data_IF_380303380818
#
_entry.id   IF_380303380818
#
_cell.length_a   1.000
_cell.length_b   1.000
_cell.length_c   1.000
_cell.angle_alpha   90.00
_cell.angle_beta   90.00
_cell.angle_gamma   90.00
#
_symmetry.space_group_name_H-M   'P 1'
#
loop_
_entity.id
_entity.type
_entity.pdbx_description
1 polymer ?
#
# COMPACT_ATOMS: atom_id res chain seq x y z
N UNK A 1 23.20 -10.29 -11.96
CA UNK A 1 22.69 -9.70 -12.65
C UNK A 1 20.96 -9.92 -12.73
N UNK A 2 20.85 -8.35 -12.08
CA UNK A 2 19.85 -8.49 -12.05
C UNK A 2 18.79 -8.10 -13.37
N UNK A 3 17.85 -8.98 -13.76
CA UNK A 3 17.46 -8.50 -15.00
C UNK A 3 16.48 -7.22 -15.05
N UNK A 4 16.29 -6.36 -15.67
CA UNK A 4 15.22 -4.68 -15.55
C UNK A 4 13.94 -5.65 -15.96
N UNK A 5 13.00 -6.25 -15.23
CA UNK A 5 12.02 -7.00 -15.69
C UNK A 5 10.53 -6.61 -15.18
N UNK A 6 10.61 -5.37 -14.80
CA UNK A 6 9.59 -4.66 -13.81
C UNK A 6 9.16 -3.07 -14.47
N UNK A 7 8.80 -3.25 -14.89
CA UNK A 7 8.43 -1.60 -15.80
C UNK A 7 7.00 -1.21 -15.47
N UNK A 8 6.82 0.08 -14.55
CA UNK A 8 5.57 0.27 -14.20
C UNK A 8 5.54 1.72 -14.76
N UNK A 9 4.42 1.84 -15.01
CA UNK A 9 4.09 3.11 -15.87
C UNK A 9 3.08 3.87 -14.68
N UNK A 10 3.21 5.28 -14.46
CA UNK A 10 2.38 5.69 -13.71
C UNK A 10 2.47 7.34 -13.44
N UNK A 11 0.90 7.78 -12.66
CA UNK A 11 1.22 9.23 -12.25
C UNK A 11 -0.20 8.97 -11.01
N UNK A 12 0.44 9.55 -9.88
CA UNK A 12 0.25 9.11 -8.85
C UNK A 12 -1.24 10.64 -8.11
N UNK A 13 -1.91 10.38 -8.46
CA UNK A 13 -2.86 11.35 -7.86
C UNK A 13 -2.91 11.40 -5.99
N UNK A 14 -3.98 12.40 -5.12
CA UNK A 14 -3.49 12.57 -3.89
C UNK A 14 -3.81 11.30 -3.36
N UNK A 15 -4.51 10.95 -3.16
CA UNK A 15 -5.00 9.84 -1.71
C UNK A 15 -5.37 8.37 -2.37
N UNK A 16 -6.05 8.31 -3.91
CA UNK A 16 -5.99 6.65 -3.93
C UNK A 16 -6.08 6.83 -5.41
N UNK A 17 -5.28 5.58 -6.28
CA UNK A 17 -4.98 5.41 -7.52
C UNK A 17 -4.45 4.15 -7.93
N UNK A 18 -4.73 3.91 -8.83
CA UNK A 18 -5.03 2.57 -9.71
C UNK A 18 -3.62 2.50 -10.33
N UNK A 19 -2.57 1.37 -10.38
CA UNK A 19 -1.81 1.34 -10.89
C UNK A 19 -1.78 -0.06 -11.71
N UNK A 20 -1.26 0.18 -12.75
CA UNK A 20 -0.75 -1.14 -13.40
C UNK A 20 0.84 -1.18 -13.85
N UNK A 21 1.04 -2.54 -13.15
CA UNK A 21 2.28 -3.20 -13.20
C UNK A 21 2.79 -4.29 -14.40
N UNK A 22 3.55 -4.07 -15.26
CA UNK A 22 4.13 -4.78 -16.18
C UNK A 22 5.01 -5.37 -15.62
N UNK A 23 4.82 -6.80 -15.56
CA UNK A 23 5.95 -7.82 -15.10
C UNK A 23 6.29 -8.45 -16.48
N UNK A 24 7.93 -9.04 -16.41
CA UNK A 24 8.30 -10.00 -17.47
C UNK A 24 9.61 -10.64 -16.46
N UNK A 25 9.42 -11.64 -16.44
CA UNK A 25 10.24 -12.82 -15.75
C UNK A 25 11.00 -13.81 -16.67
N UNK A 26 12.06 -14.36 -16.53
CA UNK A 26 12.52 -14.64 -17.42
C UNK A 26 12.39 -16.62 -17.34
N UNK A 27 12.22 -16.89 -15.71
CA UNK A 27 11.96 -18.19 -15.69
C UNK A 27 10.31 -18.42 -14.90
N UNK A 28 9.29 -18.19 -15.87
CA UNK A 28 8.06 -18.12 -15.42
C UNK A 28 7.51 -19.34 -14.24
N UNK A 29 6.61 -19.14 -13.16
CA UNK A 29 6.45 -19.81 -12.71
C UNK A 29 4.63 -19.99 -12.29
N UNK A 30 4.15 -21.22 -11.76
CA UNK A 30 2.67 -20.65 -11.61
C UNK A 30 2.34 -20.34 -10.36
N UNK A 31 3.80 -20.91 -9.34
CA UNK A 31 3.81 -19.91 -7.93
C UNK A 31 4.38 -18.63 -7.73
N UNK A 32 4.94 -17.93 -9.07
CA UNK A 32 4.91 -16.17 -8.51
C UNK A 32 3.80 -15.72 -8.36
N UNK A 33 4.45 -14.32 -7.60
CA UNK A 33 3.77 -13.17 -7.44
C UNK A 33 4.69 -12.14 -6.54
N UNK A 34 3.58 -11.33 -6.60
CA UNK A 34 4.38 -10.22 -6.83
C UNK A 34 3.70 -9.44 -5.35
N UNK A 35 4.61 -8.80 -4.20
CA UNK A 35 4.43 -8.18 -2.86
C UNK A 35 4.18 -6.59 -3.37
N UNK A 36 3.60 -5.76 -2.82
CA UNK A 36 3.45 -4.46 -2.49
C UNK A 36 4.22 -4.11 -1.54
N UNK A 37 5.17 -3.60 -1.10
CA UNK A 37 5.81 -3.10 0.14
C UNK A 37 6.03 -1.35 0.48
N UNK A 38 5.58 -1.24 1.62
CA UNK A 38 5.46 0.59 2.01
C UNK A 38 5.92 0.18 3.27
N UNK A 39 7.42 0.74 3.64
CA UNK A 39 8.02 1.48 3.17
C UNK A 39 8.38 0.84 1.51
N UNK A 40 9.05 1.82 0.63
CA UNK A 40 10.12 1.31 -0.49
C UNK A 40 11.14 0.26 -0.40
N UNK A 41 11.89 0.70 0.55
CA UNK A 41 13.00 0.22 1.19
C UNK A 41 12.60 -1.23 2.11
N UNK A 42 12.23 -2.12 1.83
CA UNK A 42 11.55 -3.64 2.26
C UNK A 42 13.02 -4.60 2.87
N UNK A 43 12.82 -5.21 4.22
CA UNK A 43 13.71 -6.44 3.74
C UNK A 43 12.86 -7.68 3.76
N UNK A 44 13.45 -8.50 2.36
CA UNK A 44 12.97 -9.51 2.01
C UNK A 44 14.15 -10.54 2.45
N UNK A 45 14.75 -10.64 3.61
CA UNK A 45 15.33 -11.57 4.36
C UNK A 45 14.74 -12.50 4.91
N UNK A 46 14.80 -13.73 5.32
CA UNK A 46 13.65 -14.64 5.72
C UNK A 46 13.52 -14.74 7.44
N UNK A 47 12.48 -14.14 7.46
CA UNK A 47 12.19 -14.06 9.16
C UNK A 47 11.39 -15.11 9.76
N UNK A 48 12.11 -15.81 10.06
CA UNK A 48 11.10 -16.78 10.97
C UNK A 48 10.93 -17.07 12.10
N UNK A 49 9.66 -17.45 12.53
CA UNK A 49 9.11 -17.16 13.98
C UNK A 49 9.81 -18.80 14.56
N UNK A 50 10.68 -18.47 15.39
CA UNK A 50 11.09 -19.22 16.66
C UNK A 50 9.69 -20.55 17.30
N UNK A 51 8.35 -19.16 17.30
CA UNK A 51 7.21 -20.11 17.36
C UNK A 51 6.74 -20.76 16.64
N UNK A 52 6.16 -21.87 16.31
CA UNK A 52 5.75 -22.61 15.56
C UNK A 52 4.22 -22.50 14.89
N UNK A 53 4.05 -21.02 14.97
CA UNK A 53 2.99 -20.99 13.97
C UNK A 53 2.55 -20.91 12.78
N UNK A 54 2.72 -21.92 12.50
CA UNK A 54 3.30 -22.38 10.38
C UNK A 54 2.21 -21.60 9.75
N UNK A 55 1.16 -20.97 10.35
CA UNK A 55 0.26 -20.11 9.40
C UNK A 55 0.24 -18.88 8.63
N UNK A 56 1.69 -18.17 8.50
CA UNK A 56 1.82 -16.73 8.26
C UNK A 56 2.91 -16.73 7.26
N UNK A 57 2.73 -17.97 5.75
CA UNK A 57 3.19 -17.05 5.06
C UNK A 57 2.75 -16.13 4.24
N UNK A 58 3.67 -15.56 3.54
CA UNK A 58 5.38 -15.68 3.68
C UNK A 58 5.94 -14.99 4.63
N UNK A 59 7.28 -15.89 5.24
CA UNK A 59 8.69 -15.48 6.03
C UNK A 59 9.16 -14.55 5.68
N UNK A 60 8.81 -13.32 4.90
CA UNK A 60 9.75 -12.60 5.21
C UNK A 60 9.99 -10.98 6.46
N UNK A 61 10.67 -10.51 6.72
CA UNK A 61 11.04 -9.45 7.55
C UNK A 61 10.39 -8.24 7.22
N UNK A 62 9.82 -7.57 6.18
CA UNK A 62 9.10 -6.44 6.12
C UNK A 62 7.61 -7.42 5.31
N UNK A 63 6.58 -7.37 6.23
CA UNK A 63 5.69 -7.78 5.66
C UNK A 63 4.69 -7.04 4.19
N UNK A 64 4.53 -7.26 2.81
CA UNK A 64 3.78 -6.80 2.28
C UNK A 64 2.52 -6.58 2.47
N UNK A 65 2.00 -5.21 2.40
CA UNK A 65 0.82 -4.68 2.43
C UNK A 65 -0.32 -5.50 1.80
N UNK A 66 -0.15 -5.62 0.39
CA UNK A 66 -0.93 -6.61 -0.07
C UNK A 66 0.14 -7.73 -1.68
N UNK A 67 -0.56 -8.57 -1.97
CA UNK A 67 0.39 -9.25 -3.02
C UNK A 67 -0.67 -10.04 -3.82
N UNK A 68 -0.27 -10.57 -4.68
CA UNK A 68 -1.31 -10.98 -5.66
C UNK A 68 -0.61 -11.86 -6.70
N UNK A 69 -1.22 -13.39 -6.98
CA UNK A 69 0.02 -14.09 -8.17
C UNK A 69 -0.17 -13.61 -9.53
N UNK A 70 1.30 -13.84 -10.19
CA UNK A 70 1.34 -13.65 -11.31
C UNK A 70 0.84 -13.77 -12.57
N UNK A 71 -0.18 -14.90 -12.12
CA UNK A 71 -0.71 -15.96 -12.87
C UNK A 71 -2.59 -15.25 -13.05
N UNK A 72 -2.90 -14.65 -11.85
CA UNK A 72 -4.04 -14.50 -11.08
C UNK A 72 -5.10 -13.92 -12.47
N UNK A 73 -5.03 -13.18 -13.11
CA UNK A 73 -5.67 -12.84 -14.80
C UNK A 73 -4.79 -13.20 -16.29
N UNK A 74 -3.95 -14.00 -15.81
CA UNK A 74 -3.37 -14.70 -16.99
C UNK A 74 -2.88 -15.90 -17.13
N UNK A 75 -3.63 -16.47 -17.48
CA UNK A 75 -3.03 -17.89 -17.83
C UNK A 75 -1.92 -18.44 -18.93
N UNK A 76 -1.56 -16.99 -19.60
CA UNK A 76 -0.18 -17.57 -20.55
C UNK A 76 1.12 -17.32 -20.00
N UNK A 77 1.15 -16.47 -18.83
CA UNK A 77 2.39 -15.93 -17.71
C UNK A 77 3.12 -17.18 -17.60
N UNK A 78 2.76 -18.07 -17.57
CA UNK A 78 3.78 -19.39 -17.54
C UNK A 78 4.45 -19.91 -18.60
N UNK A 79 3.98 -19.20 -19.94
CA UNK A 79 4.37 -19.94 -21.15
C UNK A 79 5.28 -18.83 -22.07
N UNK A 80 4.93 -16.98 -21.45
CA UNK A 80 5.62 -16.05 -21.76
C UNK A 80 6.39 -15.24 -21.02
N UNK A 81 5.95 -15.48 -19.74
CA UNK A 81 6.45 -14.52 -18.61
C UNK A 81 6.15 -13.02 -18.42
N UNK A 82 5.12 -12.74 -18.97
CA UNK A 82 4.58 -11.72 -19.28
C UNK A 82 3.20 -11.24 -18.47
N UNK A 83 3.11 -10.69 -17.61
CA UNK A 83 1.79 -10.69 -17.32
C UNK A 83 1.28 -8.98 -16.72
N UNK A 84 0.15 -8.43 -16.93
CA UNK A 84 -0.34 -7.05 -15.88
C UNK A 84 -1.16 -7.18 -15.14
N UNK A 85 -0.09 -6.68 -14.22
CA UNK A 85 -1.24 -6.72 -12.82
C UNK A 85 -2.30 -5.52 -12.65
N UNK A 86 -3.35 -5.30 -11.95
CA UNK A 86 -3.82 -4.08 -11.45
C UNK A 86 -4.05 -4.05 -10.27
N UNK A 87 -3.41 -2.82 -9.40
CA UNK A 87 -3.46 -2.53 -7.63
C UNK A 87 -4.46 -1.42 -7.61
N UNK A 88 -5.18 -1.15 -6.77
CA UNK A 88 -5.56 0.15 -6.22
C UNK A 88 -4.57 0.42 -4.86
N UNK A 89 -3.78 1.66 -5.20
CA UNK A 89 -2.94 2.11 -3.38
C UNK A 89 -3.78 3.40 -3.76
N UNK A 90 -3.66 3.26 -1.94
CA UNK A 90 -4.07 4.13 -1.26
C UNK A 90 -2.47 5.10 -0.44
N UNK A 91 -2.87 6.47 -0.17
CA UNK A 91 -1.87 6.96 0.27
C UNK A 91 -2.14 6.58 1.82
N UNK A 92 -0.78 5.69 2.27
CA UNK A 92 -0.58 5.77 3.63
C UNK A 92 0.81 5.85 3.93
N UNK A 93 1.14 7.11 3.47
CA UNK A 93 2.87 8.24 3.96
C UNK A 93 3.56 7.81 3.73
N UNK A 94 4.18 6.60 2.78
CA UNK A 94 5.51 6.49 2.63
C UNK A 94 5.15 6.06 0.99
N UNK A 95 6.43 5.93 0.85
CA UNK A 95 6.70 5.29 -0.36
C UNK A 95 6.52 3.89 -0.70
N UNK A 96 6.05 3.58 -2.27
CA UNK A 96 6.04 2.04 -2.47
C UNK A 96 7.10 1.48 -2.96
N UNK A 97 7.38 0.01 -3.19
CA UNK A 97 8.05 -0.41 -4.15
C UNK A 97 7.21 -1.76 -4.29
N UNK A 98 7.73 -2.62 -5.26
CA UNK A 98 6.62 -4.06 -5.78
C UNK A 98 7.99 -4.62 -6.23
N UNK A 99 7.60 -5.92 -5.52
CA UNK A 99 8.73 -7.08 -5.94
C UNK A 99 8.12 -8.41 -6.20
N UNK A 100 8.69 -8.80 -7.18
CA UNK A 100 8.08 -9.71 -7.75
C UNK A 100 9.05 -11.50 -7.35
N UNK A 101 8.32 -12.40 -6.72
CA UNK A 101 8.61 -13.39 -6.61
C UNK A 101 8.91 -14.49 -6.98
N UNK A 102 9.60 -15.69 -6.91
CA UNK A 102 9.33 -16.93 -7.24
C UNK A 102 9.44 -18.32 -5.61
N UNK A 103 9.36 -19.38 -6.27
CA UNK A 103 9.01 -20.19 -5.07
C UNK A 103 7.67 -20.33 -3.88
N UNK A 104 6.93 -19.62 -4.48
CA UNK A 104 5.58 -19.53 -3.52
C UNK A 104 6.11 -18.59 -2.19
N UNK A 105 4.70 -18.57 -1.89
CA UNK A 105 4.80 -18.05 -0.66
C UNK A 105 5.66 -18.64 0.66
N UNK A 106 5.74 -19.83 1.01
CA UNK A 106 6.23 -20.97 1.74
C UNK A 106 7.97 -20.44 1.39
N UNK A 107 8.29 -19.90 0.13
CA UNK A 107 9.95 -20.44 0.14
C UNK A 107 10.04 -19.02 -1.07
N UNK A 108 9.79 -17.89 -0.65
CA UNK A 108 9.77 -16.75 -1.35
C UNK A 108 11.54 -16.34 -2.17
N UNK A 109 11.72 -15.95 -3.15
CA UNK A 109 12.54 -15.49 -3.85
C UNK A 109 13.13 -14.40 -4.29
N UNK A 110 13.25 -13.57 -4.35
CA UNK A 110 13.05 -11.84 -5.30
C UNK A 110 13.74 -12.45 -6.47
N UNK A 111 13.03 -12.05 -7.33
CA UNK A 111 13.37 -12.18 -9.20
C UNK A 111 13.93 -10.65 -9.23
N UNK A 112 13.34 -9.96 -8.97
CA UNK A 112 13.04 -8.46 -9.40
C UNK A 112 12.53 -7.35 -8.72
N UNK A 113 12.84 -6.16 -8.36
CA UNK A 113 12.13 -4.97 -7.43
C UNK A 113 12.58 -3.82 -8.55
N UNK A 114 10.93 -3.67 -8.32
CA UNK A 114 10.85 -2.34 -9.17
C UNK A 114 11.78 -0.81 -8.40
N UNK A 115 11.45 0.33 -9.34
CA UNK A 115 11.45 1.87 -8.71
C UNK A 115 10.75 1.91 -7.35
N UNK A 116 11.09 2.84 -6.70
CA UNK A 116 10.01 3.58 -5.60
C UNK A 116 8.90 4.18 -6.30
N UNK A 117 7.81 4.24 -6.00
CA UNK A 117 6.71 4.96 -6.08
C UNK A 117 6.23 6.48 -5.37
N UNK A 118 5.81 7.72 -5.22
CA UNK A 118 5.19 8.46 -4.08
C UNK A 118 4.28 9.10 -4.36
N UNK A 119 3.43 9.15 -3.57
CA UNK A 119 2.18 9.85 -3.52
C UNK A 119 2.34 11.69 -4.04
N UNK A 120 2.13 12.67 -3.85
CA UNK A 120 2.19 13.73 -4.89
C UNK A 120 2.29 14.41 -3.02
N UNK A 121 1.40 14.12 -2.37
CA UNK A 121 1.30 14.48 -1.01
C UNK A 121 1.49 13.23 0.04
N UNK A 122 2.41 12.36 0.76
CA UNK A 122 2.25 11.20 1.50
C UNK A 122 1.95 11.52 3.24
N UNK A 123 2.25 12.85 3.09
CA UNK A 123 1.51 13.77 4.15
C UNK A 123 0.09 13.85 4.79
N UNK A 124 -0.99 13.57 3.68
CA UNK A 124 -1.64 14.60 3.40
C UNK A 124 -2.91 13.88 4.13
N UNK A 125 -3.90 14.80 4.88
CA UNK A 125 -4.90 14.49 5.72
C UNK A 125 -5.90 13.70 5.09
N UNK A 126 -5.57 12.15 5.69
CA UNK A 126 -6.49 11.27 4.89
C UNK A 126 -7.54 10.55 5.80
N UNK A 127 -8.29 9.99 5.16
CA UNK A 127 -9.84 8.81 5.43
C UNK A 127 -10.35 9.78 7.04
N UNK A 128 -10.92 10.52 6.40
CA UNK A 128 -11.54 11.15 8.16
C UNK A 128 -12.85 10.26 8.41
N UNK A 129 -12.95 9.90 9.63
CA UNK A 129 -14.06 9.23 10.32
C UNK A 129 -14.69 10.23 11.11
N UNK A 130 -16.37 10.02 11.03
CA UNK A 130 -17.17 10.64 12.14
C UNK A 130 -17.14 9.83 12.86
N UNK A 131 -17.56 9.94 14.21
CA UNK A 131 -17.75 9.26 15.61
C UNK A 131 -18.41 10.16 16.02
N UNK A 132 -19.67 9.78 16.83
CA UNK A 132 -20.84 10.53 17.93
C UNK A 132 -19.88 11.16 18.89
N UNK A 133 -20.07 12.03 19.39
CA UNK A 133 -19.54 12.86 20.84
C UNK A 133 -20.28 12.17 22.09
N UNK A 134 -19.70 12.86 23.02
CA UNK A 134 -20.39 12.53 24.41
C UNK A 134 -22.00 12.90 24.71
N UNK A 135 -22.53 13.84 23.74
CA UNK A 135 -23.77 13.98 23.84
C UNK A 135 -24.33 13.43 22.42
N UNK A 136 -25.92 13.48 22.36
CA UNK A 136 -26.44 12.78 21.26
C UNK A 136 -26.35 13.84 20.11
N UNK A 137 -26.71 15.17 20.68
CA UNK A 137 -26.44 15.96 19.57
C UNK A 137 -24.87 16.95 19.41
N UNK A 138 -24.14 16.20 19.88
CA UNK A 138 -22.50 16.52 19.57
C UNK A 138 -22.17 15.30 19.11
N UNK A 139 -22.07 16.24 17.32
CA UNK A 139 -20.50 15.91 16.86
C UNK A 139 -19.23 16.43 17.18
N UNK A 140 -18.31 16.17 17.63
CA UNK A 140 -17.31 16.94 18.69
C UNK A 140 -17.05 17.82 17.94
N UNK A 141 -16.94 19.31 18.15
CA UNK A 141 -16.54 20.29 16.95
C UNK A 141 -15.12 20.42 17.52
N UNK A 142 -14.22 19.66 18.14
CA UNK A 142 -12.94 19.25 18.17
C UNK A 142 -12.41 17.87 17.75
N UNK A 143 -13.89 17.38 17.27
CA UNK A 143 -13.50 16.03 16.24
C UNK A 143 -12.99 17.05 14.76
N UNK A 144 -11.70 16.96 15.09
CA UNK A 144 -10.31 16.24 13.70
C UNK A 144 -11.04 15.27 13.75
N UNK A 145 -12.42 15.66 12.46
CA UNK A 145 -12.44 14.34 12.04
C UNK A 145 -11.37 13.55 12.02
N UNK A 146 -10.91 11.91 12.64
CA UNK A 146 -9.67 10.98 12.54
C UNK A 146 -9.13 10.92 11.90
N UNK A 147 -8.29 11.59 11.56
CA UNK A 147 -8.34 11.91 10.10
C UNK A 147 -6.75 11.49 10.55
N UNK A 148 -6.24 10.64 9.14
CA UNK A 148 -4.92 9.97 9.72
C UNK A 148 -3.85 10.87 8.69
N UNK A 149 -3.44 12.62 9.59
CA UNK A 149 -2.19 13.04 9.09
C UNK A 149 -0.54 12.86 9.33
N UNK A 150 0.53 12.55 9.07
CA UNK A 150 1.77 12.77 9.29
C UNK A 150 2.78 14.01 9.97
N UNK A 151 1.57 15.04 10.11
CA UNK A 151 2.43 16.07 9.86
C UNK A 151 2.31 15.97 12.15
N UNK A 152 4.07 16.42 12.59
CA UNK A 152 3.66 16.64 13.95
C UNK A 152 2.96 17.61 14.17
N UNK A 153 2.76 17.81 15.57
CA UNK A 153 1.82 19.36 15.90
C UNK A 153 2.83 20.41 15.96
N UNK A 154 3.69 20.06 15.55
CA UNK A 154 4.88 21.41 15.33
C UNK A 154 4.80 21.72 14.02
N UNK A 155 4.69 21.17 12.69
CA UNK A 155 4.13 21.33 11.47
C UNK A 155 3.17 21.95 11.25
N UNK A 156 2.10 21.30 11.92
CA UNK A 156 0.71 21.82 11.00
C UNK A 156 -0.07 22.47 12.54
N UNK A 157 -0.22 23.61 12.61
CA UNK A 157 -1.20 24.27 13.40
C UNK A 157 -2.40 24.43 12.53
N UNK A 158 -4.10 23.75 12.87
CA UNK A 158 -5.10 23.85 12.33
C UNK A 158 -5.55 25.20 12.85
N UNK A 159 -5.84 26.15 12.23
CA UNK A 159 -6.30 27.43 12.55
C UNK A 159 -7.69 27.48 13.18
N UNK A 160 -7.30 28.01 14.29
CA UNK A 160 -8.68 28.60 14.83
C UNK A 160 -9.80 29.23 14.36
N UNK A 161 -10.94 27.99 13.83
CA UNK A 161 -12.46 29.08 13.22
C UNK A 161 -12.77 30.30 13.76
N UNK A 162 -12.45 31.36 14.07
CA UNK A 162 -13.08 32.02 15.18
C UNK A 162 -14.28 32.56 14.37
N UNK A 163 -15.16 31.53 13.63
CA UNK A 163 -16.52 32.57 13.24
C UNK A 163 -17.79 31.55 13.48
N UNK A 164 -18.75 32.75 14.48
CA UNK A 164 -19.84 32.17 14.75
C UNK A 164 -20.97 32.27 13.28
N UNK A 165 -20.66 30.59 12.93
CA UNK A 165 -21.92 29.91 11.75
C UNK A 165 -22.43 28.79 12.74
N UNK A 166 -23.74 29.20 13.51
CA UNK A 166 -24.77 28.06 13.70
C UNK A 166 -24.77 27.35 12.22
N UNK A 167 -24.56 25.92 12.10
CA UNK A 167 -25.54 25.82 11.07
C UNK A 167 -26.12 24.79 11.52
N UNK A 168 -27.69 25.32 12.16
CA UNK A 168 -28.87 24.37 12.92
C UNK A 168 -29.11 23.86 11.14
N UNK A 169 -29.37 22.08 11.15
CA UNK A 169 -30.68 21.74 10.78
C UNK A 169 -31.32 22.28 10.90
N UNK A 170 -32.78 22.29 10.24
CA UNK A 170 -34.05 22.61 10.13
C UNK A 170 -34.24 21.41 10.12
N UNK A 171 -35.68 20.83 10.58
CA UNK A 171 -36.02 19.31 10.30
C UNK A 171 -37.12 19.27 8.98
#
# INVERSE_FOLDING_TARGET
>A
MIYDGMCIMMNLGEDAEWIDINLCSPNPTSDDWIGVFSPANFNSSNCHSESDVIDQVPYICSTPIKYMFANTNNSVYTKNGKATLRFLLINQRADFSFALFSGGLSNPKVVAVSNSITFANPKAPLYPRLALGKSWDEIPPYAHPTVRDNYDVKESFPSPDNNNSKCAFRR
#
